data_IF_300800636775
#
_entry.id   IF_300800636775
#
_cell.length_a   1.000
_cell.length_b   1.000
_cell.length_c   1.000
_cell.angle_alpha   90.00
_cell.angle_beta   90.00
_cell.angle_gamma   90.00
#
_symmetry.space_group_name_H-M   'P 1'
#
loop_
_entity.id
_entity.type
_entity.pdbx_description
1 polymer ?
#
# COMPACT_ATOMS: atom_id res chain seq x y z
N UNK A 1 10.56 -34.93 19.21
CA UNK A 1 9.86 -33.29 19.20
C UNK A 1 11.35 -32.78 19.26
N UNK A 2 12.27 -32.29 18.43
CA UNK A 2 13.68 -31.97 18.98
C UNK A 2 13.44 -29.99 18.37
N UNK A 3 13.37 -29.41 19.59
CA UNK A 3 13.00 -28.28 19.62
C UNK A 3 14.44 -27.49 19.11
N UNK A 4 14.76 -26.81 17.49
CA UNK A 4 15.58 -26.11 17.75
C UNK A 4 16.51 -24.50 18.34
N UNK A 5 17.51 -25.79 19.01
CA UNK A 5 18.32 -24.00 20.13
C UNK A 5 18.27 -23.05 19.08
N UNK A 6 17.20 -22.01 19.20
CA UNK A 6 17.63 -20.79 18.40
C UNK A 6 19.44 -20.49 18.72
N UNK A 7 20.60 -20.44 17.94
CA UNK A 7 21.39 -19.94 18.25
C UNK A 7 21.23 -18.49 19.08
N UNK A 8 22.43 -18.71 19.91
CA UNK A 8 22.51 -17.09 20.64
C UNK A 8 22.60 -15.64 19.59
N UNK A 9 23.49 -16.00 18.44
CA UNK A 9 23.92 -14.87 17.16
C UNK A 9 22.53 -15.08 16.69
N UNK A 10 21.76 -15.79 16.31
CA UNK A 10 20.57 -15.43 15.48
C UNK A 10 19.59 -14.96 16.31
N UNK A 11 19.63 -14.65 17.50
CA UNK A 11 18.72 -13.86 18.53
C UNK A 11 19.20 -12.82 18.11
N UNK A 12 20.73 -12.20 18.35
CA UNK A 12 21.14 -10.93 18.42
C UNK A 12 20.58 -10.37 17.30
N UNK A 13 21.02 -11.10 16.15
CA UNK A 13 21.00 -10.49 14.41
C UNK A 13 19.38 -9.81 14.39
N UNK A 14 18.31 -10.76 15.09
CA UNK A 14 17.05 -10.92 14.95
C UNK A 14 17.05 -8.95 15.85
N UNK A 15 17.29 -9.36 17.05
CA UNK A 15 17.45 -7.94 17.73
C UNK A 15 18.19 -6.71 17.25
N UNK A 16 19.20 -7.10 16.32
CA UNK A 16 19.77 -5.41 16.05
C UNK A 16 18.94 -5.46 14.61
N UNK A 17 18.61 -6.32 14.25
CA UNK A 17 17.33 -6.08 12.71
C UNK A 17 16.08 -5.18 12.98
N UNK A 18 15.48 -5.40 14.16
CA UNK A 18 14.74 -4.90 14.94
C UNK A 18 14.91 -3.64 15.34
N UNK A 19 16.06 -3.43 16.02
CA UNK A 19 16.75 -1.67 16.26
C UNK A 19 16.64 -1.33 15.65
N UNK A 20 17.19 -1.54 13.87
CA UNK A 20 17.76 -0.87 13.26
C UNK A 20 16.28 -0.56 12.24
N UNK A 21 15.33 -1.31 12.04
CA UNK A 21 14.20 -1.23 11.15
C UNK A 21 13.15 -0.51 12.16
N UNK A 22 12.59 -0.69 12.96
CA UNK A 22 11.51 -0.17 14.02
C UNK A 22 11.25 0.33 14.63
N UNK A 23 12.76 0.36 15.74
CA UNK A 23 12.83 1.91 16.31
C UNK A 23 13.84 3.20 16.26
N UNK A 24 15.16 2.56 15.21
CA UNK A 24 15.91 3.49 14.83
C UNK A 24 15.64 3.48 13.01
N UNK A 25 14.62 3.66 12.45
CA UNK A 25 14.30 3.55 11.09
C UNK A 25 14.97 4.04 10.02
N UNK A 26 15.63 3.97 8.80
CA UNK A 26 16.04 4.98 7.68
C UNK A 26 15.46 5.93 7.59
N UNK A 27 15.37 7.17 8.18
CA UNK A 27 14.98 8.95 8.04
C UNK A 27 14.20 8.68 6.44
N UNK A 28 15.50 8.31 5.58
CA UNK A 28 15.16 8.57 4.10
C UNK A 28 14.14 7.16 3.89
N UNK A 29 14.13 6.43 4.31
CA UNK A 29 12.84 5.07 3.78
C UNK A 29 11.61 5.35 4.43
N UNK A 30 11.29 6.35 5.55
CA UNK A 30 10.17 6.62 6.39
C UNK A 30 9.74 7.66 5.32
N UNK A 31 10.30 8.92 4.93
CA UNK A 31 9.73 10.15 4.35
C UNK A 31 9.64 9.61 2.69
N UNK A 32 10.19 8.65 2.50
CA UNK A 32 9.34 8.05 1.16
C UNK A 32 8.26 7.53 0.84
N UNK A 33 8.33 6.69 2.13
CA UNK A 33 6.85 5.59 2.43
C UNK A 33 5.56 6.73 2.78
N UNK A 34 5.89 8.45 3.51
CA UNK A 34 4.93 8.96 3.69
C UNK A 34 4.46 9.83 2.08
N UNK A 35 5.91 9.55 1.32
CA UNK A 35 5.04 10.75 0.99
C UNK A 35 4.49 9.73 -0.77
N UNK A 36 4.82 7.98 -0.77
CA UNK A 36 4.08 7.29 -1.21
C UNK A 36 2.76 6.79 -0.95
N UNK A 37 2.63 7.41 0.98
CA UNK A 37 1.23 6.93 1.48
C UNK A 37 0.19 8.34 1.25
N UNK A 38 1.06 9.72 1.17
CA UNK A 38 -0.14 10.48 0.65
C UNK A 38 -0.43 10.44 -1.13
N UNK A 39 0.81 10.37 -1.48
CA UNK A 39 0.38 10.06 -3.25
C UNK A 39 -0.70 9.26 -3.19
N UNK A 40 -0.94 7.91 -2.57
CA UNK A 40 -2.04 6.73 -2.50
C UNK A 40 -3.31 7.40 -2.19
N UNK A 41 -3.27 8.53 -0.76
CA UNK A 41 -4.07 8.83 -0.04
C UNK A 41 -5.32 10.07 -1.33
N UNK A 42 -4.44 11.16 -2.16
CA UNK A 42 -4.35 11.49 -3.32
C UNK A 42 -5.03 10.62 -4.29
N UNK A 43 -4.44 9.18 -4.77
CA UNK A 43 -5.00 8.63 -5.49
C UNK A 43 -6.41 7.90 -5.11
N UNK A 44 -6.89 7.56 -4.25
CA UNK A 44 -7.76 6.88 -3.59
C UNK A 44 -8.95 8.42 -3.66
N UNK A 45 -8.56 9.56 -3.40
CA UNK A 45 -9.80 10.74 -3.15
C UNK A 45 -10.10 10.77 -4.57
N UNK A 46 -9.13 10.89 -5.87
CA UNK A 46 -9.64 10.98 -6.97
C UNK A 46 -10.20 9.76 -7.83
N UNK A 47 -10.09 8.85 -7.28
CA UNK A 47 -10.82 7.21 -7.61
C UNK A 47 -12.29 7.54 -7.07
N UNK A 48 -12.41 8.33 -5.82
CA UNK A 48 -13.38 8.97 -5.52
C UNK A 48 -14.48 9.76 -5.66
N UNK A 49 -13.94 10.71 -6.76
CA UNK A 49 -14.72 11.73 -7.60
C UNK A 49 -14.84 11.22 -8.98
N UNK A 50 -15.11 10.19 -9.42
CA UNK A 50 -15.60 9.38 -10.73
C UNK A 50 -17.02 8.67 -9.85
N UNK A 51 -18.07 9.17 -10.77
CA UNK A 51 -19.12 8.54 -10.38
C UNK A 51 -19.14 7.33 -11.29
N UNK A 52 -18.52 5.70 -10.88
CA UNK A 52 -18.37 4.86 -12.22
C UNK A 52 -19.72 4.58 -12.32
N UNK A 53 -20.46 4.46 -13.72
CA UNK A 53 -21.55 3.81 -14.27
C UNK A 53 -21.48 1.92 -13.95
N UNK A 54 -20.22 2.44 -14.22
CA UNK A 54 -20.03 0.60 -14.73
C UNK A 54 -18.25 0.29 -14.21
N UNK A 55 -17.90 -1.00 -14.21
CA UNK A 55 -16.97 -1.82 -13.24
C UNK A 55 -15.78 -1.49 -14.36
N UNK A 56 -16.11 -2.33 -15.31
CA UNK A 56 -15.36 -1.66 -16.79
C UNK A 56 -14.82 -0.27 -17.27
N UNK A 57 -16.05 0.74 -17.27
CA UNK A 57 -16.08 1.81 -17.74
C UNK A 57 -14.40 2.77 -16.68
N UNK A 58 -14.79 2.06 -15.51
CA UNK A 58 -13.75 2.65 -14.47
C UNK A 58 -12.35 1.93 -14.14
N UNK A 59 -12.50 0.73 -14.82
CA UNK A 59 -10.89 -0.11 -15.36
C UNK A 59 -9.94 0.79 -16.41
N UNK A 60 -10.94 0.59 -17.28
CA UNK A 60 -10.30 1.21 -19.11
C UNK A 60 -9.79 2.66 -18.86
N UNK A 61 -11.00 3.33 -18.05
CA UNK A 61 -10.44 5.17 -18.48
C UNK A 61 -9.59 5.85 -17.04
N UNK A 62 -9.84 5.12 -15.99
CA UNK A 62 -9.28 5.23 -15.03
C UNK A 62 -8.06 4.69 -14.20
N UNK A 63 -7.68 4.02 -14.47
CA UNK A 63 -5.94 2.64 -14.82
C UNK A 63 -5.62 3.46 -15.09
N UNK A 64 -5.30 3.63 -16.58
CA UNK A 64 -4.57 4.44 -17.16
C UNK A 64 -4.29 5.85 -16.81
N UNK A 65 -5.24 6.72 -16.85
CA UNK A 65 -5.41 8.17 -16.07
C UNK A 65 -4.66 8.00 -14.78
N UNK A 66 -5.18 6.93 -13.78
CA UNK A 66 -3.79 7.19 -12.87
C UNK A 66 -2.08 6.65 -12.74
N UNK A 67 -2.31 5.64 -13.88
CA UNK A 67 -0.81 5.77 -14.39
C UNK A 67 0.06 6.96 -14.50
N UNK A 68 -0.83 7.80 -15.29
CA UNK A 68 -0.35 8.96 -15.84
C UNK A 68 0.08 10.12 -14.73
N UNK A 69 -1.32 10.13 -13.83
CA UNK A 69 -1.25 11.22 -13.02
C UNK A 69 -0.31 10.39 -11.75
N UNK A 70 -0.26 9.53 -11.32
CA UNK A 70 0.37 9.45 -10.25
C UNK A 70 1.54 8.45 -9.81
N UNK A 71 2.85 8.72 -9.78
CA UNK A 71 4.15 7.69 -9.62
C UNK A 71 3.65 6.89 -8.86
N UNK A 72 2.79 5.85 -8.47
CA UNK A 72 2.77 5.11 -7.68
C UNK A 72 2.54 3.50 -8.16
N UNK A 73 3.15 2.42 -7.70
CA UNK A 73 3.41 1.09 -7.86
C UNK A 73 2.02 0.52 -8.32
N UNK A 74 2.47 -0.12 -9.43
CA UNK A 74 1.06 -0.50 -10.05
C UNK A 74 -0.05 -1.53 -8.90
N UNK A 75 0.47 -2.26 -8.05
CA UNK A 75 -0.52 -2.98 -7.18
C UNK A 75 -1.32 -1.85 -5.91
N UNK A 76 -0.75 -0.63 -5.73
CA UNK A 76 -1.18 0.50 -5.00
C UNK A 76 -2.44 1.00 -5.48
N UNK A 77 -2.09 1.21 -6.82
CA UNK A 77 -2.97 1.90 -7.86
C UNK A 77 -4.31 0.90 -7.86
N UNK A 78 -4.52 -0.29 -8.27
CA UNK A 78 -4.97 -1.61 -8.44
C UNK A 78 -5.99 -1.83 -6.68
N UNK A 79 -4.97 -1.59 -5.65
CA UNK A 79 -5.32 -1.64 -4.25
C UNK A 79 -6.57 -0.29 -4.06
N UNK A 80 -6.48 0.97 -4.63
CA UNK A 80 -6.97 2.53 -4.40
C UNK A 80 -8.38 2.05 -5.47
N UNK A 81 -8.43 1.16 -6.33
CA UNK A 81 -9.31 1.04 -7.35
C UNK A 81 -10.71 0.27 -7.16
N UNK A 82 -9.86 -0.76 -6.08
CA UNK A 82 -10.52 -2.20 -5.30
C UNK A 82 -11.46 -1.43 -4.62
N UNK A 83 -10.52 -0.47 -3.38
CA UNK A 83 -11.14 0.41 -2.01
C UNK A 83 -12.52 1.34 -2.68
N UNK A 84 -12.46 1.77 -3.51
CA UNK A 84 -13.02 2.80 -4.14
C UNK A 84 -14.30 1.98 -4.61
N UNK A 85 -14.34 0.84 -5.06
CA UNK A 85 -15.09 -0.15 -5.89
C UNK A 85 -16.24 -0.62 -4.26
N UNK A 86 -15.22 -1.13 -3.70
CA UNK A 86 -16.39 -1.61 -2.00
C UNK A 86 -16.50 -0.14 -1.35
N UNK A 87 -15.99 1.03 -1.39
CA UNK A 87 -16.97 2.15 -0.84
C UNK A 87 -18.41 2.73 -1.59
N UNK A 88 -18.34 2.14 -2.89
CA UNK A 88 -19.76 2.76 -3.53
C UNK A 88 -20.48 1.54 -3.55
N UNK A 89 -19.96 0.31 -3.45
CA UNK A 89 -21.21 -1.01 -3.64
C UNK A 89 -19.91 -1.60 -2.46
N UNK A 90 -20.75 -0.97 -1.50
CA UNK A 90 -20.56 -1.60 0.00
C UNK A 90 -21.85 -3.14 -0.03
N UNK A 91 -20.84 -3.81 0.02
CA UNK A 91 -21.40 -5.67 0.04
C UNK A 91 -21.85 -5.65 1.00
N UNK A 92 -22.97 -6.08 0.80
CA UNK A 92 -24.10 -6.51 1.82
C UNK A 92 -24.20 -7.12 2.79
N UNK A 93 -24.25 -6.35 3.88
CA UNK A 93 -24.81 -7.74 5.34
C UNK A 93 -26.24 -7.73 4.74
#
# INVERSE_FOLDING_TARGET
>A
MTYYKVSTQMQSIVQLTVIGKVFNPNKGKVLSLNRDLDQYINCIRWYLSFEPTSKQKLHKDAYHKAKERFELKTALLQSARTKQWKSIRPSGR
#
